data_IF_294548557348
#
_entry.id   IF_294548557348
#
_cell.length_a   1.000
_cell.length_b   1.000
_cell.length_c   1.000
_cell.angle_alpha   90.00
_cell.angle_beta   90.00
_cell.angle_gamma   90.00
#
_symmetry.space_group_name_H-M   'P 1'
#
loop_
_entity.id
_entity.type
_entity.pdbx_description
1 polymer ?
#
# COMPACT_ATOMS: atom_id res chain seq x y z
N UNK A 1 -11.47 -39.69 5.07
CA UNK A 1 -11.39 -39.33 6.60
C UNK A 1 -10.16 -38.21 6.60
N UNK A 2 -10.99 -37.25 6.81
CA UNK A 2 -9.78 -35.66 7.42
C UNK A 2 -8.82 -36.43 8.24
N UNK A 3 -7.43 -36.34 7.72
CA UNK A 3 -6.10 -36.37 9.05
C UNK A 3 -6.34 -35.50 10.08
N UNK A 4 -6.80 -34.77 9.35
CA UNK A 4 -6.65 -33.27 10.91
C UNK A 4 -7.74 -33.76 11.91
N UNK A 5 -7.01 -33.66 13.46
CA UNK A 5 -7.96 -33.10 14.79
C UNK A 5 -8.64 -32.53 14.82
N UNK A 6 -9.36 -31.78 15.45
CA UNK A 6 -10.69 -30.74 15.76
C UNK A 6 -9.36 -29.23 15.53
N UNK A 7 -10.14 -28.67 14.91
CA UNK A 7 -9.73 -26.95 14.00
C UNK A 7 -8.49 -26.57 15.17
N UNK A 8 -7.15 -27.03 14.34
CA UNK A 8 -5.80 -26.34 14.26
C UNK A 8 -6.05 -24.52 14.49
N UNK A 9 -5.71 -23.81 15.49
CA UNK A 9 -5.62 -22.53 15.48
C UNK A 9 -4.38 -21.75 15.02
N UNK A 10 -4.38 -21.61 13.81
CA UNK A 10 -3.05 -20.79 12.61
C UNK A 10 -3.22 -19.46 13.24
N UNK A 11 -3.69 -18.94 14.44
CA UNK A 11 -3.45 -17.76 14.83
C UNK A 11 -2.96 -18.10 16.33
N UNK A 12 -2.17 -19.06 16.35
CA UNK A 12 -1.18 -19.03 17.56
C UNK A 12 0.05 -19.69 17.28
N UNK A 13 1.27 -19.53 17.94
CA UNK A 13 2.53 -20.44 17.45
C UNK A 13 2.21 -21.49 17.76
N UNK A 14 1.79 -21.94 18.43
CA UNK A 14 1.83 -23.55 19.07
C UNK A 14 0.55 -24.40 18.12
N UNK A 15 -0.44 -23.82 17.11
CA UNK A 15 -1.27 -24.14 16.28
C UNK A 15 -0.50 -24.31 14.62
N UNK A 16 0.34 -23.08 14.67
CA UNK A 16 1.68 -23.07 13.65
C UNK A 16 2.45 -24.20 13.38
N UNK A 17 3.20 -24.21 14.80
CA UNK A 17 4.31 -25.48 15.00
C UNK A 17 3.28 -26.92 14.43
N UNK A 18 1.90 -27.49 15.19
CA UNK A 18 1.43 -28.41 15.20
C UNK A 18 0.86 -28.41 13.82
N UNK A 19 0.57 -27.26 12.96
CA UNK A 19 0.12 -27.26 11.20
C UNK A 19 1.08 -28.05 9.99
N UNK A 20 2.13 -27.71 10.58
CA UNK A 20 3.67 -27.27 9.93
C UNK A 20 4.12 -28.95 10.22
N UNK A 21 3.89 -29.64 11.21
CA UNK A 21 4.87 -30.66 11.69
C UNK A 21 4.69 -31.82 10.64
N UNK A 22 3.88 -31.91 9.62
CA UNK A 22 3.76 -32.98 8.44
C UNK A 22 4.54 -32.93 6.97
N UNK A 23 4.79 -31.08 6.96
CA UNK A 23 5.07 -30.67 5.89
C UNK A 23 6.27 -30.50 5.77
N UNK A 24 7.49 -30.14 4.49
CA UNK A 24 8.49 -30.04 4.21
C UNK A 24 9.16 -28.44 5.44
N UNK A 25 8.11 -28.22 5.74
CA UNK A 25 8.09 -26.57 6.77
C UNK A 25 8.12 -26.89 8.51
N UNK A 26 8.02 -28.07 8.71
CA UNK A 26 8.11 -28.27 10.21
C UNK A 26 9.13 -27.40 10.83
N UNK A 27 8.50 -27.06 12.02
CA UNK A 27 9.23 -25.58 12.73
C UNK A 27 9.62 -25.96 14.25
N UNK A 28 10.79 -25.53 14.48
CA UNK A 28 10.69 -25.85 16.49
C UNK A 28 10.15 -24.60 16.91
N UNK A 29 9.89 -23.94 16.09
CA UNK A 29 8.96 -22.47 16.86
C UNK A 29 8.78 -21.44 15.50
N UNK A 30 7.72 -20.89 16.06
CA UNK A 30 6.86 -19.84 15.10
C UNK A 30 6.75 -18.93 16.26
N UNK A 31 7.40 -17.56 15.34
CA UNK A 31 7.66 -16.41 16.26
C UNK A 31 6.80 -15.59 15.58
N UNK A 32 5.83 -15.08 16.47
CA UNK A 32 4.43 -13.82 16.25
C UNK A 32 5.51 -12.92 15.81
N UNK A 33 5.39 -12.01 14.94
CA UNK A 33 5.67 -10.69 13.73
C UNK A 33 5.08 -9.74 13.98
N UNK A 34 5.50 -8.86 14.92
CA UNK A 34 4.55 -7.39 14.84
C UNK A 34 4.69 -6.79 13.71
N UNK A 35 3.50 -6.47 12.66
CA UNK A 35 3.69 -5.33 11.51
C UNK A 35 2.49 -5.89 10.93
N UNK A 36 1.37 -7.05 10.78
CA UNK A 36 0.47 -6.95 9.91
C UNK A 36 -0.75 -6.37 10.44
N UNK A 37 -1.77 -5.68 10.00
CA UNK A 37 -2.59 -4.99 10.48
C UNK A 37 -3.84 -6.40 10.78
N UNK A 38 -4.30 -6.88 9.89
CA UNK A 38 -4.90 -8.04 8.84
C UNK A 38 -4.48 -9.54 9.02
N UNK A 39 -3.54 -9.42 9.09
CA UNK A 39 -3.21 -11.05 8.90
C UNK A 39 -2.34 -11.46 10.11
N UNK A 40 -2.37 -12.37 10.38
CA UNK A 40 -1.34 -13.10 11.59
C UNK A 40 -0.02 -13.45 11.07
N UNK A 41 1.08 -12.93 11.24
CA UNK A 41 2.72 -13.49 10.56
C UNK A 41 3.08 -13.63 11.56
N UNK A 42 4.28 -14.78 11.20
CA UNK A 42 4.72 -15.54 11.93
C UNK A 42 6.65 -15.79 11.35
N UNK A 43 7.35 -15.42 12.13
CA UNK A 43 8.53 -16.35 11.47
C UNK A 43 8.68 -17.83 12.18
N UNK A 44 9.13 -18.83 11.00
CA UNK A 44 9.21 -20.29 11.56
C UNK A 44 10.84 -20.63 11.21
N UNK A 45 11.03 -20.76 12.48
CA UNK A 45 12.41 -21.43 12.41
C UNK A 45 12.62 -22.59 12.36
N UNK A 46 13.13 -23.30 11.31
CA UNK A 46 12.92 -24.86 10.51
C UNK A 46 13.91 -25.82 12.06
N UNK A 47 13.00 -26.58 11.53
CA UNK A 47 13.69 -27.88 12.56
C UNK A 47 14.93 -28.61 11.29
N UNK A 48 14.48 -28.78 9.92
CA UNK A 48 15.33 -28.70 8.75
C UNK A 48 15.61 -27.69 7.71
N UNK A 49 16.44 -27.01 7.28
CA UNK A 49 16.42 -26.27 6.52
C UNK A 49 15.68 -26.24 5.65
N UNK A 50 15.25 -25.52 4.68
CA UNK A 50 14.45 -25.77 3.42
C UNK A 50 15.23 -24.95 2.61
N UNK A 51 15.96 -25.57 1.07
CA UNK A 51 16.47 -25.04 -0.10
C UNK A 51 17.52 -23.85 0.54
N UNK A 52 18.11 -24.45 2.10
CA UNK A 52 19.06 -23.48 2.56
C UNK A 52 19.01 -22.32 3.06
N UNK A 53 17.97 -22.19 3.44
CA UNK A 53 17.17 -21.24 4.85
C UNK A 53 16.41 -21.80 5.88
N UNK A 54 17.05 -21.49 7.10
CA UNK A 54 16.65 -21.92 8.10
C UNK A 54 15.58 -21.30 8.92
N UNK A 55 14.66 -20.08 8.24
CA UNK A 55 13.84 -19.56 8.23
C UNK A 55 12.90 -19.29 7.23
N UNK A 56 11.71 -19.19 7.77
CA UNK A 56 10.71 -18.86 6.82
C UNK A 56 9.41 -17.90 6.94
N UNK A 57 8.76 -17.25 6.30
CA UNK A 57 7.50 -16.59 7.08
C UNK A 57 6.24 -17.50 6.40
N UNK A 58 5.56 -17.30 8.02
CA UNK A 58 4.04 -18.05 7.77
C UNK A 58 2.37 -16.63 7.81
N UNK A 59 1.95 -16.12 6.53
CA UNK A 59 1.17 -15.64 6.83
C UNK A 59 0.05 -16.34 6.76
N UNK A 60 -1.19 -16.15 7.51
CA UNK A 60 -2.47 -16.63 8.11
C UNK A 60 -3.18 -15.41 7.81
N UNK A 61 -4.58 -15.99 7.06
CA UNK A 61 -5.48 -14.87 7.13
C UNK A 61 -6.75 -15.62 7.62
N UNK A 62 -7.13 -14.22 8.70
CA UNK A 62 -8.94 -14.76 8.98
C UNK A 62 -10.13 -13.81 8.77
N UNK A 63 -11.50 -13.97 8.67
CA UNK A 63 -12.61 -13.45 8.87
C UNK A 63 -12.53 -11.97 9.37
N UNK A 64 -11.60 -11.88 10.10
CA UNK A 64 -11.43 -10.28 10.71
C UNK A 64 -10.02 -9.81 10.67
N UNK A 65 -9.86 -8.93 11.39
CA UNK A 65 -8.54 -8.29 11.34
C UNK A 65 -7.63 -8.86 12.73
N UNK A 66 -6.28 -9.16 12.61
CA UNK A 66 -5.69 -9.76 13.67
C UNK A 66 -5.18 -8.47 15.01
N UNK A 67 -5.44 -7.25 14.38
CA UNK A 67 -5.11 -6.32 15.72
C UNK A 67 -6.71 -5.97 15.96
N UNK A 68 -7.94 -6.31 15.34
CA UNK A 68 -9.03 -5.37 15.71
C UNK A 68 -9.98 -6.92 15.05
N UNK A 69 -10.05 -7.54 16.36
CA UNK A 69 -10.88 -8.60 16.30
C UNK A 69 -12.40 -8.57 15.41
N UNK A 70 -12.67 -7.58 16.55
CA UNK A 70 -14.46 -6.77 15.98
C UNK A 70 -14.36 -6.63 14.78
N UNK A 71 -13.36 -6.19 13.78
CA UNK A 71 -13.24 -6.08 12.62
C UNK A 71 -13.51 -6.76 11.89
N UNK A 72 -14.64 -7.23 10.98
CA UNK A 72 -14.97 -8.53 10.36
C UNK A 72 -14.18 -7.91 8.79
N UNK A 73 -13.13 -8.28 8.14
CA UNK A 73 -12.75 -8.84 7.00
C UNK A 73 -13.20 -9.98 5.95
N UNK A 74 -14.01 -9.30 5.04
CA UNK A 74 -14.84 -10.16 4.25
C UNK A 74 -14.34 -11.35 3.74
N UNK A 75 -14.20 -12.51 3.58
CA UNK A 75 -13.69 -13.25 2.74
C UNK A 75 -14.32 -14.03 1.65
N UNK A 76 -15.86 -13.28 1.62
CA UNK A 76 -16.53 -13.33 -0.06
C UNK A 76 -17.74 -12.30 0.24
N UNK A 77 -18.27 -12.43 -1.21
CA UNK A 77 -19.02 -11.49 -1.38
C UNK A 77 -19.94 -11.15 -0.77
N UNK A 78 -20.10 -11.22 0.66
CA UNK A 78 -21.21 -10.66 1.70
C UNK A 78 -20.80 -9.24 2.05
N UNK A 79 -19.88 -8.51 1.69
CA UNK A 79 -19.59 -7.45 1.82
C UNK A 79 -20.50 -6.61 2.09
N UNK A 80 -21.44 -6.08 1.10
CA UNK A 80 -22.22 -5.16 0.66
C UNK A 80 -23.37 -5.16 2.13
N UNK A 81 -23.59 -6.03 2.89
CA UNK A 81 -24.83 -6.06 3.73
C UNK A 81 -24.51 -5.86 5.35
N UNK A 82 -23.35 -6.15 5.77
CA UNK A 82 -22.69 -6.50 7.43
C UNK A 82 -22.12 -5.00 7.54
N UNK A 83 -20.87 -4.05 6.94
CA UNK A 83 -20.27 -3.14 7.18
C UNK A 83 -21.49 -2.08 7.66
N UNK A 84 -22.88 -2.00 7.67
CA UNK A 84 -23.87 -1.46 8.13
C UNK A 84 -24.23 -1.28 9.71
N UNK A 85 -23.55 -2.73 10.91
CA UNK A 85 -24.16 -2.73 11.55
C UNK A 85 -22.80 -2.88 12.78
N UNK A 86 -21.68 -2.62 12.62
CA UNK A 86 -20.97 -2.64 13.94
C UNK A 86 -20.11 -1.44 13.81
N UNK A 87 -20.33 -0.04 14.31
CA UNK A 87 -20.27 0.92 14.77
C UNK A 87 -18.74 1.63 15.19
N UNK A 88 -17.65 0.74 15.34
CA UNK A 88 -16.55 0.82 15.72
C UNK A 88 -15.01 1.08 14.65
N UNK A 89 -15.39 0.51 13.58
CA UNK A 89 -14.54 0.57 11.88
C UNK A 89 -15.24 1.56 11.13
N UNK A 90 -16.61 1.38 11.07
CA UNK A 90 -17.62 2.03 10.69
C UNK A 90 -17.15 3.14 9.52
N UNK A 91 -16.21 4.24 10.59
CA UNK A 91 -15.85 5.51 9.98
C UNK A 91 -15.00 5.38 8.85
N UNK A 92 -14.71 4.40 8.22
CA UNK A 92 -13.61 4.14 7.41
C UNK A 92 -14.88 3.20 6.60
N UNK A 93 -15.41 2.87 6.08
CA UNK A 93 -15.84 2.11 5.33
C UNK A 93 -17.84 2.29 4.77
N UNK A 94 -18.28 3.63 4.26
CA UNK A 94 -19.53 3.43 3.73
C UNK A 94 -19.71 3.78 2.37
N UNK A 95 -20.07 2.81 1.38
CA UNK A 95 -20.40 2.87 -0.12
C UNK A 95 -20.99 3.97 -0.20
N UNK A 96 -21.47 4.64 -1.55
CA UNK A 96 -22.14 5.64 -2.33
C UNK A 96 -23.43 4.44 -2.81
N UNK A 97 -24.45 5.31 -2.48
CA UNK A 97 -26.08 4.90 -2.32
C UNK A 97 -26.04 4.05 -4.17
N UNK A 98 -26.30 2.93 -4.52
CA UNK A 98 -27.20 2.25 -5.32
C UNK A 98 -27.32 3.28 -6.97
N UNK A 99 -26.41 2.81 -7.87
CA UNK A 99 -26.77 2.00 -9.11
C UNK A 99 -26.25 1.10 -9.75
N UNK A 100 -25.94 0.23 -10.57
CA UNK A 100 -26.09 -0.60 -11.69
C UNK A 100 -25.79 -2.11 -11.82
N UNK A 101 -26.30 -3.02 -12.09
CA UNK A 101 -26.31 -3.93 -12.39
C UNK A 101 -25.74 -4.50 -13.50
N UNK A 102 -24.16 -5.41 -12.72
CA UNK A 102 -23.24 -6.09 -13.36
C UNK A 102 -23.87 -7.51 -13.45
N UNK A 103 -23.67 -8.25 -14.22
CA UNK A 103 -23.84 -9.72 -14.35
C UNK A 103 -22.38 -10.52 -14.17
N UNK A 104 -22.35 -10.94 -13.16
CA UNK A 104 -21.21 -11.79 -12.43
C UNK A 104 -21.03 -12.85 -12.06
N UNK A 105 -20.51 -13.68 -12.98
CA UNK A 105 -20.65 -15.30 -13.27
C UNK A 105 -19.68 -15.68 -12.10
N UNK A 106 -20.53 -17.01 -11.54
CA UNK A 106 -20.32 -17.44 -9.84
C UNK A 106 -18.92 -18.50 -10.41
N UNK A 107 -17.83 -18.39 -10.26
CA UNK A 107 -17.33 -19.23 -9.99
C UNK A 107 -17.08 -19.70 -8.37
N UNK A 108 -17.39 -20.82 -7.44
CA UNK A 108 -17.04 -21.02 -6.11
C UNK A 108 -15.84 -21.22 -5.82
N UNK A 109 -15.24 -20.41 -5.42
CA UNK A 109 -13.73 -20.50 -5.07
C UNK A 109 -14.17 -20.20 -3.72
N UNK A 110 -13.51 -21.68 -2.84
CA UNK A 110 -13.57 -21.64 -1.38
C UNK A 110 -12.39 -20.45 -0.75
N UNK A 111 -11.62 -19.74 -1.09
CA UNK A 111 -10.53 -19.16 -0.79
C UNK A 111 -11.08 -17.65 -0.32
N UNK A 112 -9.79 -16.73 0.40
CA UNK A 112 -9.86 -15.43 0.18
C UNK A 112 -9.02 -14.78 -0.50
N UNK A 113 -10.22 -13.93 -1.78
CA UNK A 113 -9.72 -13.49 -2.44
C UNK A 113 -8.66 -11.93 -2.32
N UNK A 114 -8.27 -12.05 -1.48
CA UNK A 114 -7.12 -11.07 -1.09
C UNK A 114 -5.64 -11.88 -1.15
N UNK A 115 -5.94 -13.17 -0.62
CA UNK A 115 -4.61 -14.48 -0.56
C UNK A 115 -4.67 -14.60 -1.69
N UNK A 116 -5.47 -15.01 -2.37
CA UNK A 116 -5.23 -15.85 -3.73
C UNK A 116 -4.70 -14.49 -4.63
N UNK A 117 -5.23 -13.10 -4.73
CA UNK A 117 -4.57 -12.25 -5.56
C UNK A 117 -3.00 -11.67 -5.02
N UNK A 118 -2.67 -11.99 -3.67
CA UNK A 118 -1.55 -11.63 -3.21
C UNK A 118 -0.31 -12.64 -3.75
N UNK A 119 -1.34 -13.73 -3.76
CA UNK A 119 -0.14 -15.64 -4.15
C UNK A 119 -0.30 -15.43 -5.61
N UNK A 120 -1.09 -15.20 -6.53
CA UNK A 120 -0.44 -14.54 -8.12
C UNK A 120 -0.14 -13.63 -8.18
N UNK A 121 -0.09 -12.41 -7.44
CA UNK A 121 1.28 -11.32 -7.76
C UNK A 121 2.25 -11.71 -7.57
N UNK A 122 2.68 -12.44 -6.06
CA UNK A 122 4.15 -12.30 -5.65
C UNK A 122 4.96 -13.89 -6.74
N UNK A 123 3.76 -14.51 -7.47
CA UNK A 123 4.28 -15.83 -8.38
C UNK A 123 4.80 -15.13 -9.99
N UNK A 124 4.04 -13.81 -9.99
CA UNK A 124 4.51 -13.30 -11.52
C UNK A 124 5.14 -12.42 -11.18
N UNK A 125 5.11 -11.32 -10.32
CA UNK A 125 6.30 -10.43 -10.21
C UNK A 125 7.83 -10.97 -9.76
N UNK A 126 8.09 -12.12 -9.37
CA UNK A 126 8.56 -12.92 -8.27
C UNK A 126 9.55 -13.50 -10.15
N UNK A 127 9.04 -13.70 -11.30
CA UNK A 127 9.61 -14.05 -12.34
C UNK A 127 10.59 -13.33 -13.47
N UNK A 128 10.16 -12.02 -12.98
CA UNK A 128 10.55 -10.79 -13.44
C UNK A 128 11.82 -10.14 -12.90
N UNK A 129 11.72 -10.46 -11.27
CA UNK A 129 12.84 -9.98 -10.46
C UNK A 129 13.22 -11.00 -9.59
N UNK A 130 14.61 -11.18 -10.16
CA UNK A 130 15.39 -12.53 -9.44
C UNK A 130 16.12 -12.41 -8.20
N UNK A 131 15.81 -13.16 -7.09
CA UNK A 131 16.57 -13.26 -6.01
C UNK A 131 17.86 -11.69 -5.64
N UNK A 132 18.69 -11.98 -6.23
CA UNK A 132 19.87 -10.90 -6.33
C UNK A 132 19.22 -9.55 -6.75
N UNK A 133 18.16 -9.41 -7.50
CA UNK A 133 18.15 -7.71 -7.70
C UNK A 133 17.65 -7.10 -6.55
N UNK A 134 17.89 -5.99 -6.59
CA UNK A 134 18.46 -4.82 -5.40
C UNK A 134 16.77 -4.54 -4.99
N UNK A 135 15.75 -4.65 -5.19
CA UNK A 135 14.35 -4.55 -5.27
C UNK A 135 14.03 -6.23 -5.78
N UNK A 136 13.15 -6.91 -4.75
CA UNK A 136 12.36 -8.09 -5.14
C UNK A 136 11.26 -8.35 -4.41
N UNK A 137 10.73 -9.52 -4.43
CA UNK A 137 8.96 -10.04 -3.88
C UNK A 137 9.81 -10.90 -3.29
N UNK A 138 9.24 -11.57 -1.94
CA UNK A 138 9.24 -13.23 -1.41
C UNK A 138 8.74 -14.13 -2.24
N UNK A 139 9.55 -15.21 -2.61
CA UNK A 139 9.24 -16.16 -3.37
C UNK A 139 8.25 -17.27 -2.32
N UNK A 140 7.20 -17.43 -2.94
CA UNK A 140 5.24 -18.26 -2.50
C UNK A 140 5.88 -19.63 -2.41
N UNK A 141 6.77 -20.40 -1.41
CA UNK A 141 7.10 -21.87 -1.18
C UNK A 141 5.66 -22.67 -0.92
N UNK A 142 4.63 -21.79 -0.78
CA UNK A 142 3.65 -23.11 0.05
C UNK A 142 2.05 -21.84 0.05
N UNK A 143 0.87 -22.36 -0.40
CA UNK A 143 -0.04 -21.71 -0.47
C UNK A 143 -1.40 -22.89 -0.19
N UNK A 144 -1.86 -22.94 1.02
CA UNK A 144 -3.02 -23.39 1.31
C UNK A 144 -4.48 -22.61 1.48
N UNK A 145 -5.12 -22.45 0.17
CA UNK A 145 -6.47 -21.66 -0.16
C UNK A 145 -7.26 -22.30 1.25
N UNK A 146 -7.31 -23.32 1.65
CA UNK A 146 -8.27 -24.13 2.59
C UNK A 146 -7.97 -23.45 3.93
N UNK A 147 -7.06 -23.19 4.26
CA UNK A 147 -6.26 -22.81 5.68
C UNK A 147 -6.04 -21.24 5.04
N UNK A 148 -5.97 -20.75 4.56
CA UNK A 148 -5.73 -18.84 4.12
C UNK A 148 -4.25 -19.20 4.64
N UNK A 149 -3.47 -19.89 4.02
CA UNK A 149 -1.78 -19.95 4.83
C UNK A 149 -0.87 -19.90 3.52
N UNK A 150 0.08 -19.15 4.12
CA UNK A 150 1.36 -18.61 2.63
C UNK A 150 2.21 -19.18 3.71
N UNK A 151 3.03 -19.70 2.80
CA UNK A 151 4.88 -19.82 3.38
C UNK A 151 5.33 -19.43 1.86
N UNK A 152 6.31 -18.22 2.70
CA UNK A 152 6.83 -17.78 1.74
C UNK A 152 8.51 -17.37 2.53
N UNK A 153 9.52 -16.69 1.42
CA UNK A 153 10.35 -16.26 1.96
C UNK A 153 10.44 -15.41 2.92
N UNK A 154 11.62 -15.65 4.41
CA UNK A 154 11.84 -14.58 5.08
C UNK A 154 13.23 -13.29 4.96
N UNK A 155 12.89 -12.17 4.66
CA UNK A 155 13.50 -11.47 4.58
C UNK A 155 14.97 -10.82 5.79
N UNK A 156 15.25 -11.93 7.14
CA UNK A 156 15.61 -12.49 7.85
C UNK A 156 15.36 -11.27 8.94
N UNK A 157 16.68 -11.48 10.31
CA UNK A 157 16.01 -11.58 11.32
C UNK A 157 16.01 -9.70 11.94
N UNK A 158 17.25 -9.37 10.68
CA UNK A 158 17.50 -7.86 10.90
C UNK A 158 16.24 -6.84 9.36
N UNK A 159 15.38 -7.46 8.81
CA UNK A 159 14.63 -6.86 8.21
C UNK A 159 13.40 -6.34 9.06
N UNK A 160 13.43 -5.07 8.50
CA UNK A 160 12.37 -3.96 9.07
C UNK A 160 12.08 -2.99 7.92
N UNK A 161 10.58 -3.03 7.98
CA UNK A 161 9.35 -1.98 6.90
C UNK A 161 10.82 -0.53 6.93
N UNK A 162 10.67 0.09 5.61
CA UNK A 162 11.80 1.38 5.56
C UNK A 162 11.15 2.36 6.38
N UNK A 163 9.64 2.69 6.52
CA UNK A 163 8.61 3.47 7.29
C UNK A 163 9.70 3.36 8.91
N UNK A 164 10.02 2.42 9.34
CA UNK A 164 10.11 2.06 10.64
C UNK A 164 12.10 2.20 10.55
N UNK A 165 12.46 1.72 9.95
CA UNK A 165 13.90 2.25 9.48
C UNK A 165 14.73 3.54 9.27
N UNK A 166 13.63 4.53 8.79
CA UNK A 166 13.51 5.72 8.68
C UNK A 166 13.54 6.55 10.02
N UNK A 167 12.20 6.45 10.53
CA UNK A 167 11.89 7.14 12.02
C UNK A 167 13.08 6.23 12.73
N UNK A 168 13.89 5.44 12.84
CA UNK A 168 14.74 4.65 14.03
C UNK A 168 15.98 5.47 13.74
N UNK A 169 16.09 6.11 12.41
CA UNK A 169 17.25 6.58 11.89
C UNK A 169 18.46 6.00 11.54
N UNK A 170 18.19 4.76 11.07
CA UNK A 170 18.69 3.71 10.60
C UNK A 170 18.93 3.69 8.77
N UNK A 171 18.78 4.67 8.31
CA UNK A 171 19.23 4.96 7.10
C UNK A 171 19.67 6.00 6.95
N UNK A 172 20.86 6.44 6.10
CA UNK A 172 21.74 7.22 6.30
C UNK A 172 21.30 7.86 4.84
N UNK A 173 21.23 9.19 4.46
CA UNK A 173 20.67 9.86 3.66
C UNK A 173 21.45 9.12 2.28
N UNK A 174 22.63 8.91 2.04
CA UNK A 174 23.59 8.21 0.98
C UNK A 174 22.66 6.69 0.70
N UNK A 175 22.48 6.15 1.78
CA UNK A 175 21.54 5.12 1.64
C UNK A 175 20.04 5.20 1.16
N UNK A 176 19.52 6.17 1.34
CA UNK A 176 18.26 6.27 1.24
C UNK A 176 18.48 6.96 -0.48
N UNK A 177 19.63 7.90 -0.95
CA UNK A 177 19.06 7.85 -2.03
C UNK A 177 19.09 6.67 -2.74
N UNK A 178 20.10 5.62 -2.61
CA UNK A 178 20.36 4.49 -3.21
C UNK A 178 19.17 3.46 -3.02
N UNK A 179 18.44 3.26 -2.13
CA UNK A 179 17.13 2.79 -2.07
C UNK A 179 16.17 3.62 -2.91
N UNK A 180 16.05 4.85 -2.64
CA UNK A 180 14.80 5.39 -3.65
C UNK A 180 15.72 5.04 -5.27
N UNK A 181 16.68 4.77 -5.60
CA UNK A 181 16.96 4.84 -6.88
C UNK A 181 16.63 3.46 -7.17
N UNK A 182 16.67 2.27 -6.54
CA UNK A 182 16.53 1.18 -6.95
C UNK A 182 14.84 0.59 -6.34
N UNK A 183 13.95 1.69 -5.87
CA UNK A 183 12.69 1.11 -5.80
C UNK A 183 12.59 2.09 -7.30
N UNK A 184 13.09 3.52 -7.46
CA UNK A 184 11.99 3.95 -8.67
C UNK A 184 12.39 3.22 -10.50
N UNK A 185 13.60 2.35 -10.02
CA UNK A 185 13.74 1.09 -11.21
C UNK A 185 13.20 -0.22 -11.31
N UNK A 186 12.93 -0.59 -10.20
CA UNK A 186 11.88 -1.77 -9.77
C UNK A 186 10.35 -1.28 -9.93
N UNK A 187 10.30 -0.14 -9.66
CA UNK A 187 8.65 0.29 -10.26
C UNK A 187 8.21 0.63 -11.38
N UNK A 188 9.35 1.15 -12.33
CA UNK A 188 9.54 1.67 -13.38
C UNK A 188 8.99 0.53 -14.68
N UNK A 189 10.05 -0.80 -13.64
CA UNK A 189 9.82 -1.79 -14.50
C UNK A 189 8.59 -2.56 -14.42
N UNK A 190 8.16 -3.09 -13.63
CA UNK A 190 7.23 -3.37 -13.39
C UNK A 190 6.15 -2.75 -13.86
N UNK A 191 5.98 -1.14 -13.99
CA UNK A 191 4.56 -0.94 -14.65
C UNK A 191 4.97 -1.10 -16.01
N UNK A 192 6.64 -0.82 -16.76
CA UNK A 192 6.55 -1.24 -17.93
C UNK A 192 6.23 -2.46 -18.56
N UNK A 193 6.39 -3.54 -17.71
CA UNK A 193 6.33 -5.09 -18.00
C UNK A 193 4.72 -5.58 -18.07
N UNK A 194 3.90 -4.72 -16.74
CA UNK A 194 2.93 -4.45 -16.69
C UNK A 194 1.64 -4.07 -18.08
N UNK A 195 2.37 -3.41 -18.92
CA UNK A 195 1.43 -2.82 -19.78
C UNK A 195 2.13 -4.03 -21.36
N UNK A 196 3.07 -4.34 -21.18
CA UNK A 196 3.67 -5.24 -22.58
C UNK A 196 2.61 -6.68 -22.67
N UNK A 197 2.51 -6.80 -23.52
CA UNK A 197 0.81 -8.00 -23.82
C UNK A 197 1.69 -8.82 -24.77
N UNK A 198 3.27 -9.19 -23.95
CA UNK A 198 4.03 -10.28 -25.12
C UNK A 198 3.77 -11.64 -24.74
N UNK A 199 2.10 -12.08 -24.44
CA UNK A 199 1.36 -13.34 -25.04
C UNK A 199 1.74 -14.10 -23.94
N UNK A 200 3.51 -14.06 -23.66
CA UNK A 200 3.70 -15.47 -22.80
C UNK A 200 4.43 -14.84 -21.58
N UNK A 201 4.04 -14.88 -20.43
CA UNK A 201 4.94 -14.53 -19.32
C UNK A 201 4.69 -13.10 -18.95
N UNK A 202 3.78 -12.40 -19.39
CA UNK A 202 3.46 -10.64 -18.99
C UNK A 202 2.68 -10.93 -17.57
N UNK A 203 2.86 -9.59 -17.26
CA UNK A 203 2.07 -8.94 -16.02
C UNK A 203 0.92 -9.42 -16.01
N UNK A 204 0.11 -9.14 -17.50
CA UNK A 204 -0.95 -9.00 -17.52
C UNK A 204 -1.67 -10.43 -18.26
N UNK A 205 -0.98 -11.27 -18.00
CA UNK A 205 -2.00 -12.63 -18.14
C UNK A 205 -3.53 -12.62 -18.13
N UNK A 206 -4.41 -12.83 -19.00
CA UNK A 206 -6.00 -12.64 -19.22
C UNK A 206 -6.51 -13.43 -18.32
N UNK A 207 -6.09 -14.14 -17.41
CA UNK A 207 -7.42 -15.36 -17.03
C UNK A 207 -7.67 -15.19 -15.80
N UNK A 208 -6.83 -13.86 -14.52
CA UNK A 208 -7.42 -13.28 -13.49
C UNK A 208 -7.56 -12.13 -13.10
N UNK A 209 -6.43 -11.31 -14.39
CA UNK A 209 -6.66 -9.63 -13.88
C UNK A 209 -8.25 -9.36 -14.77
N UNK A 210 -8.27 -9.90 -15.94
CA UNK A 210 -9.38 -9.06 -16.29
C UNK A 210 -10.43 -9.16 -15.59
N UNK A 211 -11.19 -10.45 -14.95
CA UNK A 211 -12.27 -10.27 -13.38
C UNK A 211 -11.45 -9.64 -12.79
N UNK A 212 -10.14 -9.03 -12.41
CA UNK A 212 -9.36 -8.38 -11.70
C UNK A 212 -9.74 -8.60 -9.96
N UNK A 213 -9.38 -7.93 -9.44
CA UNK A 213 -9.57 -8.07 -8.21
C UNK A 213 -9.93 -6.79 -7.50
N UNK A 214 -11.41 -7.19 -7.98
CA UNK A 214 -12.32 -6.06 -7.44
C UNK A 214 -12.30 -5.59 -6.16
N UNK A 215 -12.08 -6.51 -5.15
CA UNK A 215 -12.22 -5.76 -3.81
C UNK A 215 -11.14 -4.89 -3.46
N UNK A 216 -9.90 -5.07 -4.01
CA UNK A 216 -9.05 -4.41 -4.19
C UNK A 216 -8.94 -3.14 -4.89
N UNK A 217 -10.17 -3.34 -5.77
CA UNK A 217 -10.22 -1.90 -5.99
C UNK A 217 -11.33 -0.85 -5.60
N UNK A 218 -12.15 -1.80 -4.95
CA UNK A 218 -13.56 -1.07 -4.38
C UNK A 218 -12.73 -0.23 -3.05
N UNK A 219 -11.40 -0.85 -2.44
CA UNK A 219 -10.74 -0.87 -1.12
C UNK A 219 -9.66 0.84 -1.58
N UNK A 220 -9.12 0.73 -2.51
CA UNK A 220 -8.35 1.64 -3.39
C UNK A 220 -9.25 2.93 -3.00
N UNK A 221 -10.41 2.44 -3.83
CA UNK A 221 -11.22 3.92 -4.14
C UNK A 221 -11.68 4.30 -2.79
N UNK A 222 -11.95 3.55 -1.71
CA UNK A 222 -13.03 3.99 -0.67
C UNK A 222 -11.86 4.17 0.53
N UNK A 223 -10.48 3.93 0.93
CA UNK A 223 -9.99 4.33 1.07
C UNK A 223 -9.47 6.57 0.37
N UNK A 224 -8.80 6.39 -0.29
CA UNK A 224 -8.99 7.75 -0.80
C UNK A 224 -9.75 8.41 -1.41
N UNK A 225 -9.88 8.12 -2.21
CA UNK A 225 -10.68 9.04 -3.32
C UNK A 225 -12.74 9.33 -3.06
N UNK A 226 -13.14 8.02 -2.63
CA UNK A 226 -14.31 8.17 -1.91
C UNK A 226 -14.12 8.85 -0.92
N UNK A 227 -13.56 9.18 -0.41
CA UNK A 227 -13.76 10.04 0.93
C UNK A 227 -13.22 11.28 1.10
N UNK A 228 -12.47 12.13 -0.33
CA UNK A 228 -11.96 12.76 -0.39
C UNK A 228 -12.67 14.43 -0.09
N UNK A 229 -14.18 14.08 -0.99
CA UNK A 229 -15.09 15.18 -0.64
C UNK A 229 -15.82 15.12 0.86
N UNK A 230 -16.03 14.36 0.92
CA UNK A 230 -16.56 14.31 2.53
C UNK A 230 -15.96 14.43 3.79
N UNK A 231 -14.06 14.33 3.36
CA UNK A 231 -13.35 15.11 4.19
C UNK A 231 -12.78 16.31 4.22
N UNK A 232 -13.08 16.93 3.47
CA UNK A 232 -12.65 18.08 3.28
C UNK A 232 -14.00 18.94 3.56
N UNK A 233 -15.07 18.86 3.60
CA UNK A 233 -16.01 19.11 3.56
C UNK A 233 -16.18 19.16 5.44
N UNK A 234 -16.00 18.05 5.90
CA UNK A 234 -15.96 18.30 7.34
C UNK A 234 -15.17 18.95 7.85
N UNK A 235 -13.86 19.36 7.22
CA UNK A 235 -13.15 20.62 8.03
C UNK A 235 -13.22 21.97 7.80
N UNK A 236 -14.06 22.31 6.85
CA UNK A 236 -14.69 23.08 6.04
C UNK A 236 -16.07 23.79 6.13
N UNK A 237 -16.70 24.04 7.49
CA UNK A 237 -18.08 24.18 7.88
C UNK A 237 -18.49 25.44 7.15
N UNK A 238 -17.98 26.73 6.86
CA UNK A 238 -18.55 27.60 6.27
C UNK A 238 -19.03 27.54 5.00
N UNK A 239 -18.37 26.35 4.22
CA UNK A 239 -19.02 26.56 2.88
C UNK A 239 -20.46 26.54 3.02
N UNK A 240 -21.55 27.51 2.54
CA UNK A 240 -23.27 28.06 2.17
C UNK A 240 -24.22 26.75 1.77
N UNK A 241 -23.96 25.36 2.43
CA UNK A 241 -24.64 23.92 2.47
C UNK A 241 -24.56 23.41 3.47
N UNK A 242 -25.07 23.84 4.22
CA UNK A 242 -25.34 23.43 5.43
C UNK A 242 -27.15 22.60 5.77
N UNK A 243 -27.23 21.95 4.82
CA UNK A 243 -28.25 20.97 4.27
C UNK A 243 -28.01 20.36 5.49
N UNK A 244 -29.21 20.64 6.95
CA UNK A 244 -30.02 19.59 7.60
C UNK A 244 -30.87 18.46 7.02
N UNK A 245 -29.99 17.86 6.75
CA UNK A 245 -30.33 16.52 6.29
C UNK A 245 -30.74 15.61 7.20
N UNK A 246 -32.11 15.37 7.68
CA UNK A 246 -32.28 14.00 8.91
C UNK A 246 -32.36 13.52 8.40
N UNK A 247 -31.05 12.41 8.14
CA UNK A 247 -30.32 11.37 8.15
C UNK A 247 -29.09 10.87 7.97
N UNK A 248 -27.73 12.11 7.80
CA UNK A 248 -26.79 11.69 8.40
C UNK A 248 -26.38 11.23 9.75
N UNK A 249 -26.07 9.48 9.59
CA UNK A 249 -25.70 9.25 10.96
C UNK A 249 -24.68 9.53 11.79
N UNK A 250 -24.52 8.73 12.74
CA UNK A 250 -23.63 8.93 13.81
C UNK A 250 -22.30 8.47 13.21
N UNK A 251 -21.59 7.76 12.14
CA UNK A 251 -20.10 7.78 11.41
C UNK A 251 -19.99 9.33 11.29
N UNK A 252 -20.51 9.98 10.24
CA UNK A 252 -20.09 10.95 10.25
C UNK A 252 -19.59 12.08 10.88
N UNK A 253 -20.43 12.21 12.27
CA UNK A 253 -19.68 13.40 13.00
C UNK A 253 -18.69 12.17 13.87
N UNK A 254 -18.68 11.29 13.80
CA UNK A 254 -17.33 10.58 14.65
C UNK A 254 -15.86 11.03 13.61
N UNK A 255 -16.04 10.97 12.10
CA UNK A 255 -15.08 10.89 11.47
C UNK A 255 -14.62 12.79 11.64
N UNK A 256 -15.38 13.60 11.84
CA UNK A 256 -15.37 15.15 12.05
C UNK A 256 -14.71 15.64 13.65
N UNK A 257 -15.09 14.72 14.28
CA UNK A 257 -14.31 14.62 16.07
C UNK A 257 -12.95 14.31 15.73
N UNK A 258 -12.60 13.06 15.09
CA UNK A 258 -11.39 12.81 14.77
C UNK A 258 -10.32 13.59 13.98
N UNK A 259 -11.04 14.35 13.11
CA UNK A 259 -10.34 15.22 12.19
C UNK A 259 -10.18 16.46 12.88
N UNK A 260 -10.85 16.75 13.78
CA UNK A 260 -10.80 18.31 14.15
C UNK A 260 -10.06 17.75 15.67
N UNK A 261 -10.45 16.72 16.04
CA UNK A 261 -8.66 16.45 17.22
C UNK A 261 -7.32 16.33 17.16
N UNK A 262 -7.30 15.94 15.70
CA UNK A 262 -6.06 15.83 14.82
C UNK A 262 -6.05 17.17 14.45
N UNK A 263 -6.37 17.99 13.65
CA UNK A 263 -6.02 19.59 12.73
C UNK A 263 -6.60 20.61 13.14
N UNK A 264 -7.53 20.80 14.56
CA UNK A 264 -8.16 21.92 15.34
C UNK A 264 -9.67 22.20 14.92
N UNK A 265 -9.63 23.22 15.41
CA UNK A 265 -11.53 22.98 14.90
C UNK A 265 -11.40 24.39 14.04
N UNK A 266 -10.24 25.11 13.70
CA UNK A 266 -10.24 25.93 12.65
C UNK A 266 -10.76 25.56 11.18
N UNK A 267 -11.56 26.46 10.78
CA UNK A 267 -11.57 25.81 8.83
C UNK A 267 -10.24 25.76 7.93
N UNK A 268 -10.19 24.75 6.80
CA UNK A 268 -9.29 24.73 6.13
C UNK A 268 -9.14 25.71 5.06
N UNK A 269 -10.35 26.52 4.90
CA UNK A 269 -10.26 27.58 3.95
C UNK A 269 -10.42 27.72 2.33
N UNK A 270 -10.49 25.83 2.44
CA UNK A 270 -10.47 25.61 0.76
C UNK A 270 -11.84 26.40 0.73
N UNK A 271 -11.65 27.21 -0.60
CA UNK A 271 -12.91 27.58 -1.42
C UNK A 271 -13.80 26.39 -2.11
N UNK A 272 -15.05 26.68 -2.45
CA UNK A 272 -15.93 25.83 -3.30
C UNK A 272 -15.96 25.49 -4.80
N UNK A 273 -15.22 26.49 -5.48
CA UNK A 273 -14.50 26.33 -6.74
C UNK A 273 -13.70 25.16 -6.55
N UNK A 274 -12.50 25.29 -5.38
CA UNK A 274 -11.49 24.12 -5.20
C UNK A 274 -12.24 22.86 -5.05
N UNK A 275 -13.45 23.22 -3.97
CA UNK A 275 -14.28 21.59 -3.86
C UNK A 275 -14.59 20.50 -4.86
N UNK A 276 -14.93 21.95 -6.18
CA UNK A 276 -15.42 21.09 -7.04
C UNK A 276 -14.61 20.43 -7.80
N UNK A 277 -13.35 21.17 -8.18
CA UNK A 277 -12.02 20.90 -8.94
C UNK A 277 -11.73 19.38 -8.42
N UNK A 278 -12.13 19.12 -7.19
CA UNK A 278 -11.31 17.93 -5.94
C UNK A 278 -12.08 16.71 -6.51
N UNK A 279 -13.44 17.25 -6.03
CA UNK A 279 -14.82 15.99 -6.71
C UNK A 279 -14.63 15.33 -8.05
N UNK A 280 -14.71 16.25 -8.78
CA UNK A 280 -14.50 15.82 -9.99
C UNK A 280 -13.51 15.19 -10.45
N UNK A 281 -12.38 15.36 -9.85
CA UNK A 281 -11.09 14.48 -10.20
C UNK A 281 -11.15 13.36 -9.30
N UNK A 282 -11.86 13.25 -7.90
CA UNK A 282 -12.37 12.10 -7.13
C UNK A 282 -12.82 11.15 -7.86
N UNK A 283 -14.40 11.66 -9.03
CA UNK A 283 -15.09 10.80 -9.65
C UNK A 283 -14.64 10.10 -10.78
N UNK A 284 -13.78 11.03 -11.55
CA UNK A 284 -12.83 10.10 -12.42
C UNK A 284 -12.04 9.22 -12.42
N UNK A 285 -11.09 9.21 -10.88
CA UNK A 285 -10.21 8.63 -10.73
C UNK A 285 -10.87 7.38 -10.16
N UNK A 286 -12.12 7.52 -9.52
CA UNK A 286 -12.80 6.36 -9.28
C UNK A 286 -13.81 5.64 -9.73
N UNK A 287 -13.58 6.05 -11.39
CA UNK A 287 -14.22 5.55 -12.61
C UNK A 287 -13.16 4.85 -13.06
N UNK A 288 -11.50 5.40 -13.18
CA UNK A 288 -10.75 4.90 -13.24
C UNK A 288 -10.46 3.46 -12.74
N UNK A 289 -10.31 3.58 -11.44
CA UNK A 289 -9.86 2.71 -10.47
C UNK A 289 -10.47 1.43 -10.82
N UNK A 290 -12.22 1.29 -11.02
CA UNK A 290 -13.45 0.62 -10.95
C UNK A 290 -13.39 -0.02 -12.18
N UNK A 291 -12.93 0.66 -13.55
CA UNK A 291 -13.14 0.25 -14.92
C UNK A 291 -11.57 0.49 -15.48
N UNK A 292 -10.57 -0.16 -15.01
CA UNK A 292 -9.33 0.30 -16.38
C UNK A 292 -9.50 -0.16 -17.60
N UNK A 293 -9.45 0.53 -18.67
CA UNK A 293 -9.67 0.85 -19.89
C UNK A 293 -8.99 -0.53 -20.13
N UNK A 294 -9.31 -1.54 -20.91
CA UNK A 294 -8.47 -2.38 -21.36
C UNK A 294 -7.73 -2.42 -23.05
N UNK A 295 -8.31 -1.27 -23.32
CA UNK A 295 -7.64 -0.84 -25.21
C UNK A 295 -5.84 -0.28 -24.72
N UNK A 296 -5.03 -1.02 -23.52
CA UNK A 296 -4.05 -0.92 -23.20
C UNK A 296 -3.64 0.52 -23.13
N UNK A 297 -3.57 1.65 -23.22
CA UNK A 297 -3.00 2.99 -23.18
C UNK A 297 -2.93 3.40 -22.01
N UNK A 298 -3.45 3.02 -20.84
CA UNK A 298 -3.49 3.82 -18.93
C UNK A 298 -3.40 2.84 -18.19
N UNK A 299 -3.96 1.40 -18.17
CA UNK A 299 -4.06 0.64 -17.39
C UNK A 299 -2.48 -0.44 -17.56
N UNK A 300 -1.81 -0.67 -16.03
CA UNK A 300 -0.64 -1.63 -16.23
C UNK A 300 -0.94 -2.55 -14.99
N UNK A 301 0.20 -3.28 -14.48
CA UNK A 301 0.23 -3.83 -13.46
C UNK A 301 0.29 -3.46 -12.13
N UNK A 302 0.07 -2.74 -11.38
CA UNK A 302 0.03 -1.84 -9.63
C UNK A 302 0.05 -2.75 -8.57
N UNK A 303 1.11 -2.76 -7.78
CA UNK A 303 0.73 -3.19 -6.24
C UNK A 303 -0.33 -2.80 -5.85
N UNK A 304 -0.90 -1.48 -5.94
CA UNK A 304 -2.16 -1.00 -5.25
C UNK A 304 -1.56 -0.49 -3.65
N UNK A 305 -1.06 -0.88 -3.29
CA UNK A 305 -0.79 -0.13 -1.98
C UNK A 305 1.26 -0.47 -1.58
N UNK A 306 1.85 0.57 -2.46
CA UNK A 306 3.34 0.97 -2.33
C UNK A 306 3.96 1.91 -1.66
N UNK A 307 4.08 1.52 -0.45
CA UNK A 307 4.31 2.31 0.62
C UNK A 307 5.46 1.95 2.02
N UNK A 308 6.29 2.92 2.39
CA UNK A 308 7.50 2.42 3.35
C UNK A 308 7.31 1.34 4.15
N UNK A 309 5.80 1.22 4.61
CA UNK A 309 5.47 0.31 5.70
C UNK A 309 5.26 -1.03 4.80
N UNK A 310 5.08 -1.21 3.01
CA UNK A 310 5.51 -2.74 2.97
C UNK A 310 6.50 -2.92 2.08
N UNK A 311 7.45 -2.24 2.48
CA UNK A 311 8.80 -2.32 1.99
C UNK A 311 9.56 -2.58 3.33
N UNK A 312 10.50 -4.26 3.07
CA UNK A 312 11.42 -4.38 3.79
C UNK A 312 12.73 -3.88 3.76
N UNK A 313 13.43 -3.68 4.37
CA UNK A 313 15.21 -3.59 4.09
C UNK A 313 15.83 -4.21 5.37
N UNK A 314 17.11 -4.48 5.11
CA UNK A 314 18.12 -4.81 6.13
C UNK A 314 18.54 -3.56 6.57
N UNK A 315 19.06 -3.67 8.22
CA UNK A 315 19.53 -3.03 8.66
C UNK A 315 20.61 -3.48 9.38
N UNK A 316 21.85 -2.36 9.90
CA UNK A 316 23.20 -2.85 10.26
C UNK A 316 22.89 -3.18 11.85
N UNK A 317 23.76 -3.95 12.49
CA UNK A 317 23.47 -4.08 14.20
C UNK A 317 24.00 -2.96 14.93
N UNK A 318 23.06 -2.69 16.17
CA UNK A 318 23.93 -1.44 16.93
C UNK A 318 25.54 -1.87 17.23
N UNK A 319 25.73 -2.92 16.86
CA UNK A 319 26.89 -3.26 17.91
C UNK A 319 28.03 -3.14 17.02
N UNK A 320 27.55 -2.49 15.40
CA UNK A 320 28.68 -2.59 14.67
C UNK A 320 29.17 -0.86 14.63
N UNK A 321 29.54 -0.43 15.98
CA UNK A 321 30.05 1.51 15.63
C UNK A 321 30.71 1.21 15.30
N UNK A 322 30.81 2.46 14.25
CA UNK A 322 31.74 3.46 13.16
C UNK A 322 32.84 2.25 12.58
N UNK A 323 32.74 1.69 12.84
CA UNK A 323 33.83 0.47 11.88
C UNK A 323 33.88 -0.07 10.48
N UNK A 324 32.44 -0.34 10.41
CA UNK A 324 31.77 -0.92 9.19
C UNK A 324 31.74 0.13 7.98
N UNK A 325 31.82 1.26 7.57
CA UNK A 325 32.02 1.93 6.37
C UNK A 325 33.06 1.65 5.18
N UNK A 326 33.89 0.47 5.82
CA UNK A 326 34.86 0.09 5.38
C UNK A 326 34.72 -1.95 4.69
N UNK A 327 34.16 -1.88 5.93
CA UNK A 327 33.61 -3.56 5.51
C UNK A 327 32.97 -3.70 4.28
N UNK A 328 31.51 -2.69 4.53
CA UNK A 328 30.83 -2.20 3.16
C UNK A 328 31.28 -2.56 1.83
N UNK A 329 32.39 -2.03 1.55
CA UNK A 329 32.87 -1.40 0.18
C UNK A 329 34.02 -2.90 0.30
N UNK A 330 34.09 -3.95 1.19
CA UNK A 330 34.83 -5.00 0.41
C UNK A 330 33.90 -6.18 0.23
N UNK A 331 32.68 -5.97 0.02
CA UNK A 331 31.52 -7.17 0.01
C UNK A 331 30.21 -6.75 -0.94
N UNK A 332 30.87 -6.19 -2.23
CA UNK A 332 29.44 -5.46 -2.87
C UNK A 332 28.32 -6.31 -3.43
N UNK A 333 27.55 -6.91 -1.99
CA UNK A 333 26.09 -7.26 -2.75
C UNK A 333 25.25 -6.83 -1.63
N UNK A 334 24.69 -5.14 -1.98
CA UNK A 334 23.93 -4.76 -1.22
C UNK A 334 22.34 -5.86 -1.14
N UNK A 335 22.19 -6.33 0.52
CA UNK A 335 21.33 -6.88 0.35
C UNK A 335 20.11 -6.93 -0.15
N UNK A 336 19.14 -7.38 -0.56
CA UNK A 336 17.54 -6.99 -1.72
C UNK A 336 16.89 -6.01 -0.56
N UNK A 337 16.40 -5.50 -1.01
CA UNK A 337 14.96 -5.17 -0.35
C UNK A 337 13.64 -6.03 -0.88
N UNK A 338 13.10 -6.33 -0.04
CA UNK A 338 11.41 -7.17 -0.15
C UNK A 338 10.20 -5.67 -0.13
N UNK A 339 10.03 -6.21 -1.08
CA UNK A 339 8.48 -5.43 -1.18
C UNK A 339 7.42 -6.59 -1.08
N UNK A 340 6.69 -6.53 -0.06
CA UNK A 340 5.39 -7.21 0.35
C UNK A 340 4.05 -6.63 0.30
N UNK A 341 3.21 -7.58 0.96
CA UNK A 341 1.66 -7.10 1.32
C UNK A 341 1.01 -6.98 -0.38
N UNK A 342 0.75 -7.88 -1.17
CA UNK A 342 0.38 -7.88 -2.43
C UNK A 342 -1.23 -7.81 -2.85
N UNK A 343 -1.53 -8.08 -1.40
CA UNK A 343 -3.72 -8.13 -1.28
C UNK A 343 -4.07 -7.48 -2.40
N UNK A 344 -3.80 -6.36 -2.28
CA UNK A 344 -4.05 -5.09 -3.46
C UNK A 344 -3.80 -5.24 -4.68
N UNK A 345 -2.86 -6.02 -5.32
CA UNK A 345 -2.34 -6.07 -6.57
C UNK A 345 -4.06 -6.34 -7.64
N UNK A 346 -3.26 -5.31 -8.90
CA UNK A 346 -4.63 -5.36 -9.70
C UNK A 346 -4.06 -4.71 -11.17
N UNK A 347 -5.01 -4.78 -11.91
CA UNK A 347 -4.64 -3.59 -13.48
C UNK A 347 -5.19 -2.18 -12.25
N UNK A 348 -4.24 -1.55 -13.23
CA UNK A 348 -4.94 0.07 -12.44
C UNK A 348 -3.62 0.87 -13.00
N UNK A 349 -3.57 2.37 -12.32
CA UNK A 349 -2.32 3.54 -13.13
C UNK A 349 -1.57 3.62 -12.57
N UNK A 350 -0.62 3.47 -13.08
CA UNK A 350 0.88 3.22 -12.28
C UNK A 350 1.42 4.52 -11.60
N UNK A 351 0.55 6.01 -11.09
CA UNK A 351 0.38 7.05 -11.12
C UNK A 351 0.13 6.34 -9.59
N UNK A 352 -0.29 5.78 -9.01
CA UNK A 352 -0.94 5.45 -7.85
C UNK A 352 -0.01 5.25 -6.63
N UNK A 353 0.81 3.94 -7.39
CA UNK A 353 1.78 3.29 -6.70
C UNK A 353 3.47 4.72 -6.26
N UNK A 354 3.46 5.86 -7.12
CA UNK A 354 4.27 6.46 -7.66
C UNK A 354 3.98 7.48 -6.30
N UNK A 355 2.44 7.98 -6.38
CA UNK A 355 2.07 8.99 -5.38
C UNK A 355 1.85 8.74 -4.29
N UNK A 356 1.53 7.44 -3.55
CA UNK A 356 1.56 7.02 -2.30
C UNK A 356 2.78 6.74 -1.72
N UNK A 357 3.92 5.84 -2.09
CA UNK A 357 5.20 5.96 -1.62
C UNK A 357 5.55 7.40 -1.75
N UNK A 358 5.46 8.53 -2.70
CA UNK A 358 5.73 10.29 -2.35
C UNK A 358 5.12 10.64 -1.20
N UNK A 359 3.77 10.79 -1.22
CA UNK A 359 3.12 10.93 0.05
C UNK A 359 3.30 10.48 1.07
N UNK A 360 4.03 9.24 1.94
CA UNK A 360 4.52 8.78 2.61
C UNK A 360 5.86 9.07 2.92
N UNK A 361 6.44 9.29 2.23
CA UNK A 361 8.01 9.77 2.34
C UNK A 361 8.04 11.22 2.40
N UNK A 362 7.45 12.16 1.76
CA UNK A 362 6.97 13.53 2.73
C UNK A 362 6.34 13.68 4.03
N UNK A 363 5.82 12.62 4.07
CA UNK A 363 4.75 13.31 5.34
C UNK A 363 6.01 12.85 6.58
N UNK A 364 6.79 11.24 6.20
CA UNK A 364 8.42 11.66 6.88
C UNK A 364 9.18 12.48 7.07
N UNK A 365 9.26 12.77 5.99
CA UNK A 365 10.22 14.47 5.91
C UNK A 365 9.64 15.51 6.70
N UNK A 366 8.25 16.17 6.55
CA UNK A 366 7.75 17.13 6.68
C UNK A 366 7.65 17.12 8.32
N UNK A 367 7.13 16.07 8.87
CA UNK A 367 6.88 15.73 10.39
C UNK A 367 8.05 15.63 11.24
N UNK A 368 9.30 15.01 10.99
CA UNK A 368 10.41 14.70 11.50
C UNK A 368 11.39 15.55 10.98
N UNK A 369 11.74 17.00 11.70
CA UNK A 369 12.72 17.71 11.09
C UNK A 369 13.96 17.82 11.65
N UNK A 370 15.18 16.30 11.46
CA UNK A 370 16.13 15.72 12.02
C UNK A 370 16.69 15.02 10.68
N UNK A 371 17.65 14.06 10.42
CA UNK A 371 18.51 13.67 10.23
C UNK A 371 17.83 12.63 9.16
N UNK A 372 16.52 12.06 9.90
CA UNK A 372 15.26 11.82 9.71
C UNK A 372 15.22 11.98 7.97
N UNK A 373 14.77 13.61 7.97
CA UNK A 373 13.83 14.20 7.15
C UNK A 373 14.83 14.33 5.49
N UNK A 374 16.64 14.58 5.79
CA UNK A 374 17.30 14.31 5.26
C UNK A 374 16.76 13.23 4.36
N UNK A 375 17.49 11.73 5.08
CA UNK A 375 17.48 10.31 4.49
C UNK A 375 15.91 10.39 3.90
N UNK A 376 15.17 10.48 4.41
CA UNK A 376 13.15 10.61 3.54
C UNK A 376 13.15 10.88 2.68
N UNK A 377 13.95 12.71 2.31
CA UNK A 377 14.31 13.22 1.16
C UNK A 377 15.12 12.81 -0.23
N UNK A 378 15.94 11.92 0.65
CA UNK A 378 16.97 11.54 -0.73
C UNK A 378 16.35 10.17 -1.15
N UNK A 379 15.98 9.74 -0.59
CA UNK A 379 15.39 8.82 -0.85
C UNK A 379 13.62 9.00 -2.18
N UNK A 380 13.05 10.10 -1.29
CA UNK A 380 11.89 10.37 -2.46
C UNK A 380 12.79 11.27 -3.71
N UNK A 381 13.68 12.03 -3.46
CA UNK A 381 14.10 12.49 -4.83
C UNK A 381 14.85 11.35 -5.93
N UNK A 382 15.42 10.49 -5.06
CA UNK A 382 16.13 9.22 -6.16
C UNK A 382 15.12 8.74 -6.25
N UNK A 383 14.19 8.68 -6.07
CA UNK A 383 12.98 7.56 -6.55
C UNK A 383 12.22 7.87 -7.88
N UNK A 384 12.04 9.39 -7.38
CA UNK A 384 11.01 10.24 -8.50
C UNK A 384 12.37 10.27 -9.96
N UNK A 385 13.65 10.52 -9.22
CA UNK A 385 14.55 10.86 -11.00
C UNK A 385 14.21 9.12 -11.33
N UNK A 386 14.09 8.16 -10.68
CA UNK A 386 14.91 6.99 -11.44
C UNK A 386 13.17 6.23 -12.16
N UNK A 387 12.30 6.59 -11.28
CA UNK A 387 11.01 6.32 -11.89
C UNK A 387 10.48 7.05 -13.35
N UNK A 388 10.64 8.59 -13.06
CA UNK A 388 9.97 8.83 -13.99
C UNK A 388 11.71 9.35 -15.34
N UNK A 389 12.53 9.16 -14.74
CA UNK A 389 14.20 9.07 -16.07
C UNK A 389 13.31 8.99 -17.14
N UNK A 390 13.68 9.67 -18.41
CA UNK A 390 13.89 9.96 -19.79
C UNK A 390 12.71 9.57 -20.46
N UNK A 391 11.28 8.60 -19.74
CA UNK A 391 10.38 8.98 -20.70
C UNK A 391 9.40 10.69 -21.11
N UNK A 392 9.33 10.64 -22.15
CA UNK A 392 8.30 11.65 -23.14
C UNK A 392 7.53 10.95 -23.59
N UNK A 393 6.24 11.63 -23.39
CA UNK A 393 5.15 11.80 -24.32
C UNK A 393 3.54 11.51 -23.71
N UNK A 394 2.40 11.43 -23.88
CA UNK A 394 1.00 11.40 -23.38
C UNK A 394 1.15 10.52 -22.14
N UNK A 395 1.60 9.46 -22.50
CA UNK A 395 1.31 8.53 -21.67
C UNK A 395 2.02 8.93 -20.01
N UNK A 396 3.24 9.15 -20.00
CA UNK A 396 4.33 9.37 -19.34
C UNK A 396 3.50 10.76 -18.73
N UNK A 397 2.76 11.84 -19.04
CA UNK A 397 2.07 13.09 -18.72
C UNK A 397 1.16 12.79 -17.96
N UNK A 398 0.34 11.65 -18.39
CA UNK A 398 -0.79 11.27 -17.88
C UNK A 398 -0.38 10.66 -16.41
N UNK A 399 0.42 10.03 -16.53
CA UNK A 399 1.25 8.92 -15.30
C UNK A 399 1.53 9.73 -14.28
N UNK A 400 2.46 11.10 -14.61
CA UNK A 400 2.65 12.38 -13.43
C UNK A 400 1.38 13.12 -12.92
N UNK A 401 0.66 13.32 -14.05
CA UNK A 401 -0.65 13.78 -13.06
C UNK A 401 -1.34 12.99 -12.88
N UNK A 402 -1.26 11.78 -12.05
CA UNK A 402 -2.20 10.21 -11.49
C UNK A 402 -1.31 10.45 -10.40
N UNK A 403 -0.10 10.04 -10.52
CA UNK A 403 0.83 10.80 -9.74
C UNK A 403 0.73 11.67 -8.20
N UNK A 404 0.59 12.83 -8.87
CA UNK A 404 0.92 13.92 -8.57
C UNK A 404 -0.84 14.82 -7.66
N UNK A 405 -1.92 14.14 -8.43
CA UNK A 405 -3.21 13.91 -7.89
C UNK A 405 -3.45 13.23 -6.88
N UNK A 406 -2.72 11.86 -7.10
CA UNK A 406 -2.67 10.60 -5.83
C UNK A 406 -2.35 10.96 -4.63
N UNK A 407 -0.58 11.67 -4.89
CA UNK A 407 0.30 12.09 -3.98
C UNK A 407 -0.58 12.88 -2.57
N UNK A 408 -1.38 14.07 -3.22
CA UNK A 408 -2.13 14.98 -2.92
C UNK A 408 -3.63 14.04 -2.28
N UNK A 409 -4.03 13.74 -2.63
CA UNK A 409 -5.09 12.68 -2.20
C UNK A 409 -4.93 12.23 -1.09
N UNK A 410 -3.66 11.34 -1.15
CA UNK A 410 -3.41 10.71 0.42
C UNK A 410 -2.69 11.79 1.30
N UNK A 411 -2.05 13.02 0.97
CA UNK A 411 -1.95 13.44 1.85
C UNK A 411 -3.14 14.12 2.42
N UNK A 412 -4.31 15.06 1.62
CA UNK A 412 -5.06 15.16 2.45
C UNK A 412 -6.24 14.08 3.08
N UNK A 413 -6.12 12.59 2.81
CA UNK A 413 -7.17 11.88 3.36
C UNK A 413 -6.01 10.62 4.58
N UNK A 414 -5.15 10.85 4.30
CA UNK A 414 -4.39 9.51 5.03
C UNK A 414 -3.33 10.46 6.59
N UNK A 415 -2.85 11.63 6.09
CA UNK A 415 -2.05 12.35 7.39
C UNK A 415 -2.88 12.82 8.56
N UNK A 416 -3.96 12.89 8.64
CA UNK A 416 -5.05 13.02 9.29
C UNK A 416 -5.17 12.10 10.18
N UNK A 417 -5.18 11.13 9.31
CA UNK A 417 -5.70 9.61 10.17
C UNK A 417 -4.64 8.79 11.12
N UNK A 418 -3.61 8.96 10.27
CA UNK A 418 -2.49 8.04 10.22
C UNK A 418 -1.76 8.14 11.84
N UNK A 419 -2.14 9.18 12.86
CA UNK A 419 -1.27 9.62 14.15
C UNK A 419 -0.04 9.61 13.97
N UNK A 420 0.50 10.90 12.73
CA UNK A 420 1.86 10.40 12.22
C UNK A 420 2.34 12.26 13.87
N UNK A 421 2.41 11.70 15.21
CA UNK A 421 3.06 12.77 16.21
C UNK A 421 3.39 14.24 15.93
N UNK A 422 3.23 14.67 14.42
CA UNK A 422 3.87 16.42 14.36
C UNK A 422 2.92 17.13 14.55
N UNK A 423 1.61 17.24 15.53
CA UNK A 423 0.88 18.16 16.12
C UNK A 423 -0.38 18.80 14.78
N UNK A 424 -0.81 19.72 15.29
CA UNK A 424 -1.88 20.07 14.61
C UNK A 424 -1.52 21.30 13.27
N UNK A 425 -0.76 21.96 13.33
CA UNK A 425 -0.19 23.05 12.74
C UNK A 425 0.52 22.01 11.24
N UNK A 426 1.58 21.40 11.43
CA UNK A 426 2.05 20.62 10.42
C UNK A 426 1.46 19.70 9.44
N UNK A 427 0.34 18.97 10.21
CA UNK A 427 -0.73 18.16 9.88
C UNK A 427 -1.43 19.09 8.98
N UNK A 428 -1.92 19.87 9.19
CA UNK A 428 -2.38 20.97 8.37
C UNK A 428 -2.35 21.46 7.27
N UNK A 429 -0.99 21.65 7.27
CA UNK A 429 0.04 22.63 6.43
C UNK A 429 0.02 21.14 5.43
N UNK A 430 0.05 19.89 5.51
CA UNK A 430 0.04 18.53 4.25
C UNK A 430 -1.21 17.79 3.67
N UNK A 431 -1.92 18.35 4.70
CA UNK A 431 -3.43 18.20 4.14
C UNK A 431 -3.84 19.89 3.16
N UNK A 432 -3.31 21.07 2.96
CA UNK A 432 -3.53 22.06 2.36
C UNK A 432 -2.55 22.32 1.00
N UNK A 433 -1.44 21.69 1.71
CA UNK A 433 -0.50 21.77 0.42
C UNK A 433 -1.25 20.22 -0.35
N UNK A 434 -1.90 18.43 0.14
CA UNK A 434 -2.58 17.39 -0.44
C UNK A 434 -3.67 18.28 -1.35
N UNK A 435 -4.44 19.23 -1.16
CA UNK A 435 -5.49 20.02 -1.57
C UNK A 435 -4.72 20.62 -2.54
N UNK A 436 -3.58 21.50 -2.76
CA UNK A 436 -2.90 21.88 -3.53
C UNK A 436 -2.59 21.41 -4.83
N UNK A 437 -2.24 20.09 -4.06
CA UNK A 437 -1.50 19.21 -5.28
C UNK A 437 -2.74 18.41 -5.98
N UNK A 438 -4.03 18.44 -5.66
CA UNK A 438 -5.03 17.68 -6.26
C UNK A 438 -5.32 18.51 -7.41
N UNK A 439 -5.55 20.21 -7.31
CA UNK A 439 -5.79 21.28 -8.23
C UNK A 439 -4.82 20.58 -9.48
N UNK A 440 -3.49 20.50 -9.03
CA UNK A 440 -2.32 20.41 -9.98
C UNK A 440 -2.65 19.38 -10.81
N UNK A 441 -2.81 17.68 -10.37
CA UNK A 441 -3.45 16.79 -10.98
C UNK A 441 -4.40 16.89 -11.68
N UNK A 442 -5.40 17.79 -11.49
CA UNK A 442 -6.62 17.83 -12.19
C UNK A 442 -6.57 18.45 -13.19
N UNK A 443 -5.67 19.61 -13.65
CA UNK A 443 -4.87 19.70 -15.12
C UNK A 443 -4.75 19.81 -16.28
N UNK A 444 -5.16 19.07 -16.81
CA UNK A 444 -5.41 18.39 -18.19
C UNK A 444 -4.08 19.10 -18.89
N UNK A 445 -3.58 19.98 -19.31
CA UNK A 445 -2.57 20.75 -19.88
C UNK A 445 -1.65 21.41 -18.69
N UNK A 446 -1.31 21.09 -17.51
CA UNK A 446 -0.07 20.66 -17.18
C UNK A 446 1.40 19.94 -17.55
N UNK A 447 2.51 20.22 -17.68
CA UNK A 447 3.03 19.25 -18.01
C UNK A 447 4.11 19.75 -16.84
N UNK A 448 5.04 19.08 -16.01
CA UNK A 448 6.43 18.86 -15.37
C UNK A 448 7.62 18.13 -16.22
N UNK A 449 8.34 19.08 -16.18
CA UNK A 449 9.92 18.47 -16.21
C UNK A 449 10.23 17.90 -14.78
N UNK A 450 11.45 17.09 -15.29
CA UNK A 450 11.89 16.06 -14.04
C UNK A 450 11.83 16.96 -13.04
N UNK A 451 12.81 18.23 -13.35
CA UNK A 451 13.09 18.54 -11.86
C UNK A 451 12.07 19.24 -11.36
N UNK A 452 10.81 19.85 -11.88
CA UNK A 452 9.62 20.38 -11.19
C UNK A 452 8.70 19.13 -10.75
N UNK A 453 9.02 17.98 -10.75
CA UNK A 453 8.47 16.85 -10.16
C UNK A 453 9.37 16.70 -9.21
N UNK A 454 10.61 16.25 -8.90
CA UNK A 454 10.78 16.10 -7.71
C UNK A 454 11.03 17.54 -6.78
N UNK A 455 10.91 18.69 -7.19
CA UNK A 455 10.54 19.71 -6.20
C UNK A 455 9.14 19.60 -6.14
N UNK A 456 7.97 19.53 -6.85
CA UNK A 456 6.40 19.20 -6.29
C UNK A 456 6.42 18.11 -5.21
N UNK A 457 7.33 17.12 -5.11
CA UNK A 457 6.75 15.80 -3.89
C UNK A 457 7.90 16.79 -3.05
N UNK A 458 8.74 17.32 -3.06
CA UNK A 458 9.89 17.72 -2.08
C UNK A 458 9.34 18.73 -1.28
N UNK A 459 8.04 19.42 -1.70
CA UNK A 459 7.55 20.73 -0.67
C UNK A 459 6.33 20.23 -0.30
#
# INVERSE_FOLDING_TARGET
MSQYPDKIDLTTPQGVVVYLAPTPFACAKAEPLSGGWANFIFRLHLITPYQGRSTLILKHARPYAARIPELSIPVSRQVRKRFQSDGVLLHLFEPPTETTHSRVVSRRSHGNPFQDSEVDALRRVRAHFPPDAPVTVPTVHHFDGAQHAIVMDDAGPRAMPLKAALLAGRISPSRGAALGKALGEFLRTLHARGRDDDGVGGLREKSNFEGGNVLGRELSVFCTYGRLGSTLRALDPGGAGGATGEGEGESEDSDRALLRSVLGDEPLGVSEDTLRVVEALAERRTAQIMEPTTDGTEATFVMGDFWPGNILVVVGGEEDGDANEQEEQGKGQQQPCFVVDWELAKAGLAGLDAGQLCAELTTLRRLRPDERAEAAGETLASFVRAYFAGDVGPRWEETRRVAVGHFGAHLAVFTARTGWDGGAGPTRALVLDGVARLVEGADADRVWTDDELVQTFLR
#
